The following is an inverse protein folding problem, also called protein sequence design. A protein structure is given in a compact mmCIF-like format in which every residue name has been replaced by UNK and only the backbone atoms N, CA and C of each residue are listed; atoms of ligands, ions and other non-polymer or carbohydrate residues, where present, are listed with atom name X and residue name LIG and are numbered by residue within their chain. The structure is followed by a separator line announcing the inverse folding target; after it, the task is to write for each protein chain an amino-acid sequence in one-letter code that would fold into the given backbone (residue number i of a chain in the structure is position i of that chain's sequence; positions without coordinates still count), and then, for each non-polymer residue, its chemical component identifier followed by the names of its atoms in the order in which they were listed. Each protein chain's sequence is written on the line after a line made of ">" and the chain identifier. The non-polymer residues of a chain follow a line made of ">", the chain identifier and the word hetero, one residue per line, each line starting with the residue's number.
data_IF_425830599355
#
_entry.id   IF_425830599355
#
_cell.length_a   1.000
_cell.length_b   1.000
_cell.length_c   1.000
_cell.angle_alpha   90.00
_cell.angle_beta   90.00
_cell.angle_gamma   90.00
#
_symmetry.space_group_name_H-M   'P 1'
#
loop_
_entity.id
_entity.type
_entity.pdbx_description
1 polymer ?
#
# COMPACT_ATOMS: atom_id res chain seq x y z
N UNK A 1 -10.02 18.48 21.32
CA UNK A 1 -8.28 18.03 21.95
C UNK A 1 -7.60 17.42 21.21
N UNK A 2 -6.81 16.98 21.51
CA UNK A 2 -5.54 15.91 20.44
C UNK A 2 -5.19 15.16 21.16
N UNK A 3 -5.30 13.74 20.79
CA UNK A 3 -4.48 12.66 21.96
C UNK A 3 -4.26 10.96 21.14
N UNK A 4 -3.44 10.24 21.62
CA UNK A 4 -3.26 9.61 21.31
C UNK A 4 -3.35 8.44 22.35
N UNK A 5 -2.86 7.45 21.49
CA UNK A 5 -3.02 6.59 20.17
C UNK A 5 -4.05 6.98 19.39
N UNK A 6 -4.33 6.63 18.37
CA UNK A 6 -5.25 6.55 17.13
C UNK A 6 -6.10 5.42 17.13
N UNK A 7 -5.70 4.43 17.80
CA UNK A 7 -6.54 3.26 17.68
C UNK A 7 -7.84 3.57 19.01
N UNK A 8 -7.61 4.40 19.65
CA UNK A 8 -8.25 4.17 20.66
C UNK A 8 -8.30 2.59 21.63
N UNK A 9 -7.48 2.24 21.58
CA UNK A 9 -7.16 0.71 21.93
C UNK A 9 -6.83 1.19 23.39
N UNK A 10 -6.00 1.79 23.58
CA UNK A 10 -5.59 2.21 25.19
C UNK A 10 -5.14 3.80 25.39
N UNK A 11 -4.46 4.47 26.60
CA UNK A 11 -4.33 5.88 26.49
C UNK A 11 -5.02 6.69 26.69
N UNK A 12 -4.31 7.63 26.80
CA UNK A 12 -5.37 9.06 26.94
C UNK A 12 -6.61 9.26 26.04
N UNK A 13 -6.01 9.09 24.70
CA UNK A 13 -7.24 9.25 24.24
C UNK A 13 -8.35 8.39 24.10
N UNK A 14 -8.39 6.84 24.54
CA UNK A 14 -9.20 6.13 25.30
C UNK A 14 -9.89 6.38 26.79
N UNK A 15 -8.87 7.10 27.27
CA UNK A 15 -10.04 7.40 28.54
C UNK A 15 -10.34 8.76 28.67
N UNK A 16 -10.58 9.78 27.27
CA UNK A 16 -10.86 10.59 26.99
C UNK A 16 -12.36 10.40 26.28
N UNK A 17 -12.13 9.40 25.61
CA UNK A 17 -13.32 9.10 24.55
C UNK A 17 -14.60 8.35 25.48
N UNK A 18 -13.73 7.52 26.35
CA UNK A 18 -14.72 7.12 27.21
C UNK A 18 -15.54 7.92 28.41
N UNK A 19 -15.45 8.65 28.87
CA UNK A 19 -15.51 10.31 29.35
C UNK A 19 -16.73 10.86 28.69
N UNK A 20 -16.45 10.68 27.17
CA UNK A 20 -16.85 11.78 26.10
C UNK A 20 -18.07 11.34 25.72
N UNK A 21 -18.07 10.02 24.78
CA UNK A 21 -18.77 9.02 24.02
C UNK A 21 -20.35 9.02 24.19
N UNK A 22 -20.59 9.13 25.49
CA UNK A 22 -22.22 9.19 25.71
C UNK A 22 -22.83 10.89 25.72
N UNK A 23 -21.76 11.85 25.20
CA UNK A 23 -22.70 13.64 25.05
C UNK A 23 -22.14 13.39 23.73
N UNK A 24 -23.66 14.00 23.61
CA UNK A 24 -23.67 14.48 21.81
C UNK A 24 -23.26 15.66 21.29
N UNK A 25 -22.75 16.27 22.35
CA UNK A 25 -22.25 17.91 22.13
C UNK A 25 -20.70 17.44 21.83
N UNK A 26 -20.25 16.20 21.82
CA UNK A 26 -19.02 16.36 21.78
C UNK A 26 -18.61 15.54 20.47
N UNK A 27 -18.12 15.29 19.29
CA UNK A 27 -17.36 14.99 18.02
C UNK A 27 -15.89 14.20 18.38
N UNK A 28 -15.65 13.34 17.77
CA UNK A 28 -14.25 12.18 17.93
C UNK A 28 -14.18 12.49 16.25
N UNK A 29 -12.85 13.02 15.69
CA UNK A 29 -12.25 13.46 14.65
C UNK A 29 -11.45 12.09 14.53
N UNK A 30 -11.32 11.37 13.40
CA UNK A 30 -10.16 10.10 12.99
C UNK A 30 -9.40 10.39 12.17
N UNK A 31 -8.27 10.89 11.84
CA UNK A 31 -7.51 11.96 10.76
C UNK A 31 -6.34 10.56 10.08
N UNK A 32 -6.77 9.75 10.19
CA UNK A 32 -6.10 8.89 9.47
C UNK A 32 -6.28 7.13 9.91
N UNK A 33 -5.75 6.37 8.48
CA UNK A 33 -5.99 4.56 8.98
C UNK A 33 -5.93 4.25 10.43
N UNK A 34 -7.04 3.69 10.26
CA UNK A 34 -7.49 2.49 11.80
C UNK A 34 -6.90 1.40 11.17
N UNK A 35 -6.89 0.78 12.31
CA UNK A 35 -6.26 -0.79 11.82
C UNK A 35 -7.57 -1.54 12.20
N UNK A 36 -8.07 -2.88 11.51
CA UNK A 36 -9.00 -3.88 11.69
C UNK A 36 -9.07 -4.32 13.22
N UNK A 37 -9.89 -4.69 13.90
CA UNK A 37 -10.43 -4.96 15.42
C UNK A 37 -10.09 -3.79 16.73
N UNK A 38 -9.62 -2.76 16.11
CA UNK A 38 -9.53 -1.43 17.25
C UNK A 38 -10.86 -0.68 17.04
N UNK A 39 -10.80 -0.55 18.28
CA UNK A 39 -12.41 0.35 18.42
C UNK A 39 -12.25 1.24 17.82
N UNK A 40 -11.22 2.67 17.26
CA UNK A 40 -11.52 3.52 16.39
C UNK A 40 -12.23 3.04 14.75
N UNK A 41 -11.77 1.26 14.73
CA UNK A 41 -12.22 1.11 13.57
C UNK A 41 -14.05 1.11 13.81
N UNK A 42 -14.12 0.49 14.75
CA UNK A 42 -15.69 -0.48 15.06
C UNK A 42 -16.65 1.01 15.47
N UNK A 43 -16.29 2.14 15.74
CA UNK A 43 -16.68 3.39 15.82
C UNK A 43 -17.34 4.05 14.63
N UNK A 44 -16.18 3.79 13.84
CA UNK A 44 -16.66 4.50 12.38
C UNK A 44 -18.09 3.96 11.65
N UNK A 45 -18.26 2.69 12.04
CA UNK A 45 -19.51 1.86 11.46
C UNK A 45 -20.97 2.66 12.49
N UNK A 46 -20.65 3.93 13.57
CA UNK A 46 -21.72 4.35 14.19
C UNK A 46 -22.56 3.18 15.11
N UNK A 47 -21.99 2.08 15.60
CA UNK A 47 -22.91 1.62 16.53
C UNK A 47 -23.69 2.36 17.97
N UNK A 48 -25.10 1.92 17.93
CA UNK A 48 -25.37 2.31 19.43
C UNK A 48 -24.83 2.80 20.90
N UNK A 49 -23.78 1.21 20.98
CA UNK A 49 -23.36 1.01 21.89
C UNK A 49 -21.63 0.89 22.26
N UNK A 50 -20.95 1.44 23.16
CA UNK A 50 -19.58 0.67 22.77
C UNK A 50 -19.50 0.21 23.98
N UNK A 51 -17.92 -0.68 24.29
CA UNK A 51 -17.43 -0.62 25.38
C UNK A 51 -16.30 -0.47 25.89
N UNK A 52 -16.68 0.01 26.87
CA UNK A 52 -15.18 1.08 27.74
C UNK A 52 -14.06 0.06 28.57
N UNK A 53 -13.21 0.72 29.03
CA UNK A 53 -12.00 0.55 29.41
C UNK A 53 -12.58 -0.68 30.63
N UNK A 54 -13.47 -0.33 31.24
CA UNK A 54 -14.08 -0.75 32.71
C UNK A 54 -14.91 -2.10 32.27
N UNK A 55 -15.11 -2.54 30.81
CA UNK A 55 -15.90 -3.55 30.25
C UNK A 55 -17.23 -3.42 30.11
N UNK A 56 -17.57 -2.15 31.04
CA UNK A 56 -18.88 -1.61 30.81
C UNK A 56 -19.35 -1.20 29.03
N UNK A 57 -20.58 -1.15 29.36
CA UNK A 57 -21.28 -0.71 27.68
C UNK A 57 -22.02 1.23 27.82
N UNK A 58 -21.53 1.71 26.98
CA UNK A 58 -22.31 2.95 27.23
C UNK A 58 -22.45 3.15 25.51
N UNK A 59 -23.61 4.22 26.04
CA UNK A 59 -24.66 4.89 24.34
C UNK A 59 -23.68 5.50 23.73
N UNK A 60 -23.17 5.66 22.33
CA UNK A 60 -22.27 6.52 21.57
C UNK A 60 -23.61 7.26 20.87
N UNK A 61 -23.24 8.33 21.42
CA UNK A 61 -24.27 9.36 21.31
C UNK A 61 -23.44 10.63 20.41
N UNK A 62 -22.13 10.85 20.67
CA UNK A 62 -20.86 12.08 20.30
C UNK A 62 -20.76 11.32 18.43
N UNK A 63 -20.91 12.38 18.08
CA UNK A 63 -20.44 12.35 16.06
C UNK A 63 -19.06 11.84 15.88
N UNK A 64 -18.84 11.00 15.23
CA UNK A 64 -18.01 10.06 14.70
C UNK A 64 -17.81 10.64 13.34
N UNK A 65 -16.15 11.64 12.73
CA UNK A 65 -16.02 11.68 11.86
C UNK A 65 -14.68 11.15 11.64
N UNK A 66 -15.09 10.61 9.95
CA UNK A 66 -13.51 9.89 9.68
C UNK A 66 -12.91 11.12 8.80
N UNK A 67 -12.07 11.59 8.57
CA UNK A 67 -11.30 12.18 7.79
C UNK A 67 -9.51 12.13 7.44
N UNK A 68 -9.85 10.86 6.52
CA UNK A 68 -8.48 10.61 5.97
C UNK A 68 -7.49 11.48 5.71
N UNK A 69 -6.47 12.69 6.30
CA UNK A 69 -5.26 13.10 6.15
C UNK A 69 -4.57 12.18 5.28
N UNK A 70 -4.94 11.53 5.17
CA UNK A 70 -3.72 10.23 4.45
C UNK A 70 -3.02 10.33 3.32
N UNK A 71 -1.56 11.28 3.58
CA UNK A 71 -0.87 11.98 2.43
C UNK A 71 -0.38 9.67 1.67
N UNK A 72 -1.41 9.47 0.86
CA UNK A 72 -1.11 8.36 0.14
C UNK A 72 -1.37 8.83 -1.03
N UNK A 73 -0.22 8.41 -1.96
CA UNK A 73 -0.74 8.61 -3.11
C UNK A 73 -2.41 7.51 -4.12
N UNK A 74 -2.94 9.19 -4.17
CA UNK A 74 -4.08 9.05 -4.95
C UNK A 74 -4.14 8.04 -6.05
N UNK A 75 -5.24 7.52 -6.31
CA UNK A 75 -5.44 6.75 -7.80
C UNK A 75 -4.88 7.42 -8.65
N UNK A 76 -5.24 9.05 -8.65
CA UNK A 76 -4.81 9.45 -9.91
C UNK A 76 -3.23 9.62 -9.99
N UNK A 77 -3.07 10.02 -8.99
CA UNK A 77 -1.51 10.43 -9.03
C UNK A 77 -0.98 8.83 -8.95
N UNK A 78 -1.08 8.09 -9.16
CA UNK A 78 -0.16 6.92 -8.72
C UNK A 78 -0.34 6.24 -10.53
N UNK A 79 -1.35 6.17 -10.61
CA UNK A 79 -1.69 5.92 -12.35
C UNK A 79 -0.58 7.23 -13.01
N UNK A 80 -1.05 8.28 -13.08
CA UNK A 80 0.16 8.93 -13.63
C UNK A 80 1.27 8.73 -13.66
N UNK A 81 1.72 7.92 -12.66
CA UNK A 81 3.12 7.92 -12.09
C UNK A 81 3.63 6.25 -13.03
N UNK A 82 2.63 5.62 -12.89
CA UNK A 82 3.03 4.44 -14.01
C UNK A 82 3.07 4.26 -15.31
N UNK A 83 1.83 6.04 -15.73
CA UNK A 83 2.22 6.29 -16.87
C UNK A 83 3.54 6.62 -17.51
N UNK A 84 3.52 7.20 -16.72
CA UNK A 84 5.34 7.60 -17.32
C UNK A 84 6.10 6.80 -16.85
N UNK A 85 6.56 5.87 -16.55
CA UNK A 85 7.30 4.86 -16.01
C UNK A 85 7.24 3.79 -16.70
N UNK A 86 6.36 3.31 -17.43
CA UNK A 86 6.15 1.64 -17.62
C UNK A 86 6.46 0.59 -17.81
N UNK A 87 6.63 0.27 -16.52
CA UNK A 87 7.01 -0.79 -16.13
C UNK A 87 6.35 -2.31 -17.00
N UNK A 88 7.60 -3.45 -17.21
CA UNK A 88 7.18 -4.79 -17.10
C UNK A 88 6.16 -5.32 -15.94
N UNK A 89 6.59 -4.95 -15.02
CA UNK A 89 6.08 -5.78 -13.37
C UNK A 89 5.75 -5.05 -12.84
N UNK A 90 4.10 -4.38 -12.34
CA UNK A 90 3.80 -3.84 -11.52
C UNK A 90 3.47 -4.89 -9.95
N UNK A 91 4.02 -4.87 -8.64
CA UNK A 91 3.83 -5.53 -7.51
C UNK A 91 2.34 -4.21 -6.49
N UNK A 92 1.70 -5.04 -6.40
CA UNK A 92 0.85 -3.99 -5.30
C UNK A 92 1.00 -4.64 -3.93
N UNK A 93 1.17 -3.84 -2.95
CA UNK A 93 1.54 -3.93 -1.13
C UNK A 93 0.60 -3.08 -0.56
N UNK A 94 0.58 -3.24 0.60
CA UNK A 94 0.50 -2.09 1.49
C UNK A 94 -0.92 -1.59 1.23
N UNK A 95 -1.92 -2.53 0.86
CA UNK A 95 -2.82 -1.76 1.04
C UNK A 95 -4.43 -2.96 1.66
N UNK A 96 -5.14 -2.11 1.18
CA UNK A 96 -6.51 -3.33 1.77
C UNK A 96 -6.86 -4.03 1.03
N UNK A 97 -6.96 -5.30 1.03
CA UNK A 97 -7.24 -5.98 -0.03
C UNK A 97 -8.57 -5.79 -1.33
N UNK A 98 -9.67 -5.73 -0.76
CA UNK A 98 -10.45 -5.13 -1.65
C UNK A 98 -10.16 -3.51 -2.47
N UNK A 99 -9.49 -2.70 -1.63
CA UNK A 99 -9.43 -1.48 -2.97
C UNK A 99 -7.55 -1.66 -3.76
N UNK A 100 -6.93 -2.75 -2.90
CA UNK A 100 -6.30 -2.94 -4.10
C UNK A 100 -6.57 -4.05 -4.92
N UNK A 101 -7.68 -4.93 -5.11
CA UNK A 101 -8.21 -5.85 -5.85
C UNK A 101 -8.80 -4.60 -6.89
N UNK A 102 -9.72 -3.56 -6.22
CA UNK A 102 -10.60 -2.23 -7.37
C UNK A 102 -8.78 -2.11 -8.15
N UNK A 103 -8.07 -1.32 -7.52
CA UNK A 103 -6.89 -0.77 -8.24
C UNK A 103 -5.84 -1.78 -9.06
N UNK A 104 -5.60 -2.91 -8.96
CA UNK A 104 -5.79 -3.96 -10.26
C UNK A 104 -6.49 -3.98 -10.92
N UNK A 105 -7.62 -4.29 -10.90
CA UNK A 105 -8.66 -3.79 -12.35
C UNK A 105 -8.38 -3.22 -12.84
N UNK A 106 -8.20 -1.52 -12.38
CA UNK A 106 -8.05 -0.34 -13.06
C UNK A 106 -6.93 -0.33 -13.96
N UNK A 107 -5.76 -0.81 -12.87
CA UNK A 107 -4.25 -0.82 -13.63
C UNK A 107 -4.30 -1.88 -15.05
N UNK A 108 -5.16 -3.20 -14.92
CA UNK A 108 -5.18 -4.27 -15.87
C UNK A 108 -6.23 -3.39 -17.04
N UNK A 109 -6.73 -2.75 -16.47
CA UNK A 109 -7.67 -1.78 -17.79
C UNK A 109 -6.97 -1.00 -18.57
N UNK A 110 -6.26 -0.37 -17.84
CA UNK A 110 -5.22 1.01 -18.64
C UNK A 110 -4.42 0.20 -19.12
N UNK A 111 -3.60 -0.78 -18.88
CA UNK A 111 -2.17 -1.23 -19.05
C UNK A 111 -2.59 -2.58 -20.36
N UNK A 112 -3.69 -2.39 -21.07
CA UNK A 112 -4.53 -4.19 -21.37
C UNK A 112 -3.27 -3.91 -23.05
N UNK A 113 -3.39 -2.88 -23.44
CA UNK A 113 -2.60 -3.00 -24.59
C UNK A 113 -1.24 -3.04 -24.48
N UNK A 114 -0.58 -3.03 -22.95
CA UNK A 114 0.89 -3.36 -22.92
C UNK A 114 1.26 -4.40 -22.29
N UNK A 115 2.16 -5.41 -22.52
CA UNK A 115 2.76 -6.64 -21.89
C UNK A 115 3.14 -6.28 -20.71
N UNK A 116 2.47 -5.74 -19.75
CA UNK A 116 2.90 -5.29 -18.25
C UNK A 116 2.24 -6.02 -17.21
N UNK A 117 2.70 -6.87 -16.17
CA UNK A 117 2.42 -8.15 -15.86
C UNK A 117 2.27 -7.23 -14.32
N UNK A 118 0.82 -7.33 -13.53
CA UNK A 118 0.44 -6.59 -12.54
C UNK A 118 0.17 -7.62 -11.68
N UNK A 119 0.50 -7.74 -10.27
CA UNK A 119 0.92 -8.86 -9.19
C UNK A 119 0.10 -8.21 -7.56
N UNK A 120 -0.74 -9.04 -6.95
CA UNK A 120 -1.38 -8.48 -6.47
C UNK A 120 -1.15 -9.37 -4.97
N UNK A 121 0.03 -10.21 -4.61
CA UNK A 121 0.39 -11.14 -3.81
C UNK A 121 -0.21 -11.25 -2.58
N UNK A 122 -0.91 -11.98 -1.88
CA UNK A 122 -1.30 -12.54 -0.19
C UNK A 122 0.30 -12.53 0.66
N UNK A 123 0.17 -12.02 1.44
CA UNK A 123 1.10 -12.56 2.89
C UNK A 123 1.60 -14.22 2.46
N UNK A 124 2.83 -14.38 2.26
CA UNK A 124 4.28 -15.62 2.08
C UNK A 124 3.66 -16.00 0.55
N UNK A 125 2.81 -15.46 -0.51
CA UNK A 125 3.10 -15.69 -1.89
C UNK A 125 4.13 -15.17 -2.21
N UNK A 126 4.76 -16.18 -3.39
CA UNK A 126 5.86 -15.66 -3.86
C UNK A 126 5.59 -15.16 -5.19
N UNK A 127 5.94 -14.43 -5.74
CA UNK A 127 6.03 -13.54 -7.38
C UNK A 127 6.96 -13.83 -7.86
N UNK A 128 7.39 -14.17 -9.09
CA UNK A 128 8.62 -15.08 -9.91
C UNK A 128 8.10 -14.47 -11.20
N UNK A 129 9.42 -13.48 -11.30
CA UNK A 129 9.44 -12.66 -11.90
C UNK A 129 11.18 -12.88 -12.95
N UNK A 130 10.96 -13.14 -14.24
CA UNK A 130 11.90 -13.70 -15.24
C UNK A 130 12.75 -12.60 -16.01
N UNK A 131 14.49 -12.28 -16.03
CA UNK A 131 14.77 -11.13 -16.41
C UNK A 131 15.81 -11.93 -17.35
N UNK A 132 15.60 -11.62 -18.59
CA UNK A 132 16.84 -12.46 -19.48
C UNK A 132 18.00 -11.26 -19.51
N UNK A 133 18.71 -11.73 -19.16
CA UNK A 133 20.44 -11.36 -19.09
C UNK A 133 20.69 -11.50 -20.40
N UNK A 134 20.83 -10.86 -21.24
CA UNK A 134 21.84 -10.58 -22.61
C UNK A 134 23.47 -10.31 -21.37
N UNK A 135 23.96 -11.38 -21.52
CA UNK A 135 25.64 -11.86 -21.44
C UNK A 135 26.63 -10.98 -22.24
N UNK A 136 26.39 -9.52 -21.59
CA UNK A 136 27.45 -8.42 -22.63
C UNK A 136 29.07 -8.83 -22.17
N UNK A 137 30.21 -9.61 -23.01
CA UNK A 137 30.80 -9.47 -22.54
C UNK A 137 31.71 -8.62 -23.13
N UNK A 138 32.69 -7.62 -22.38
CA UNK A 138 33.17 -6.00 -23.27
C UNK A 138 34.67 -7.01 -23.15
N UNK A 139 35.15 -7.08 -24.51
CA UNK A 139 36.60 -7.59 -25.21
C UNK A 139 37.59 -5.83 -24.61
N UNK A 140 38.31 -6.05 -24.28
CA UNK A 140 39.95 -5.34 -24.03
C UNK A 140 40.96 -5.47 -24.46
N UNK A 141 41.75 -4.89 -25.03
CA UNK A 141 43.28 -4.84 -25.78
C UNK A 141 43.01 -5.48 -27.34
N UNK A 142 44.17 -6.32 -27.68
CA UNK A 142 44.23 -6.50 -29.00
C UNK A 142 43.20 -7.18 -29.49
N UNK A 143 42.04 -8.02 -28.74
CA UNK A 143 41.11 -8.52 -29.34
C UNK A 143 39.68 -7.63 -29.46
N UNK A 144 39.95 -6.26 -28.95
CA UNK A 144 38.90 -5.15 -29.61
C UNK A 144 39.51 -4.50 -30.87
N UNK A 145 40.57 -4.58 -31.50
CA UNK A 145 41.27 -3.97 -32.69
C UNK A 145 40.32 -4.07 -33.61
N UNK A 146 39.72 -5.10 -33.89
CA UNK A 146 38.80 -5.61 -34.59
C UNK A 146 38.05 -5.80 -34.51
N UNK A 147 36.50 -5.34 -35.43
CA UNK A 147 34.41 -5.84 -34.53
C UNK A 147 35.27 -7.48 -35.39
N UNK A 148 34.69 -8.00 -34.65
CA UNK A 148 34.17 -9.80 -35.08
C UNK A 148 32.89 -9.88 -35.83
N UNK A 149 32.82 -10.24 -37.09
CA UNK A 149 32.00 -10.90 -38.23
C UNK A 149 30.77 -11.25 -37.17
N UNK A 150 29.48 -11.40 -38.10
CA UNK A 150 28.73 -12.48 -37.44
C UNK A 150 28.82 -13.84 -37.73
N UNK A 151 29.10 -14.62 -36.80
CA UNK A 151 29.92 -16.44 -36.56
C UNK A 151 31.67 -16.26 -36.80
N UNK A 152 31.91 -15.85 -36.62
CA UNK A 152 33.36 -15.50 -36.47
C UNK A 152 33.81 -16.05 -34.82
N UNK A 153 34.68 -17.07 -35.06
CA UNK A 153 35.16 -16.96 -33.83
C UNK A 153 35.94 -16.96 -32.93
N UNK A 154 35.77 -16.06 -31.63
CA UNK A 154 36.68 -15.58 -30.90
C UNK A 154 37.11 -16.17 -29.56
N UNK A 155 38.25 -16.59 -29.23
CA UNK A 155 38.83 -17.35 -28.24
C UNK A 155 39.92 -15.78 -27.51
N UNK A 156 39.70 -16.21 -26.56
CA UNK A 156 40.99 -15.34 -25.27
C UNK A 156 40.11 -15.97 -23.71
N UNK A 157 41.18 -15.75 -22.73
CA UNK A 157 40.96 -16.10 -21.43
C UNK A 157 40.20 -15.08 -21.02
N UNK A 158 39.03 -15.12 -19.60
CA UNK A 158 39.29 -14.65 -18.93
C UNK A 158 39.82 -14.01 -18.11
N UNK A 159 39.98 -13.04 -17.56
CA UNK A 159 41.16 -12.40 -16.58
C UNK A 159 39.96 -12.09 -14.84
#
# INVERSE_FOLDING_TARGET
>A
MMASPSGLHSGLSRQLFDKWCSDKKNACVIPGYVVEGTLAKTIINEPNEVTLMNGFTAPLNMQVHYISFSAHADSYQTSSFLEELMPPNIILVHGEANEMGRLKQKLTTQFADRNTKIFSPKNCQSVDTYFSSEKMAKNIGKLAEKTPEVGETVGGMRG
#
